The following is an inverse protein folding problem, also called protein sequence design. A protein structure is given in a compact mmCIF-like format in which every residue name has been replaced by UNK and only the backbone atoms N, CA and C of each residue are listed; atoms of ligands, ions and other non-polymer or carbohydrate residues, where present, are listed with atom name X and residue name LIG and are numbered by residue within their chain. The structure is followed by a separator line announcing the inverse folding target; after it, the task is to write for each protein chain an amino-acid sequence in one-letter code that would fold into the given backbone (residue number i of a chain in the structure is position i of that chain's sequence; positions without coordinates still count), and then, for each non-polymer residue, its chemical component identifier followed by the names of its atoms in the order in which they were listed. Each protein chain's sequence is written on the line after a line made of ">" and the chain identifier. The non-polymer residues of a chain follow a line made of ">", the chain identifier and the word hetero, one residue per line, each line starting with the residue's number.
data_IF_118956406403
#
_entry.id   IF_118956406403
#
_cell.length_a   1.000
_cell.length_b   1.000
_cell.length_c   1.000
_cell.angle_alpha   90.00
_cell.angle_beta   90.00
_cell.angle_gamma   90.00
#
_symmetry.space_group_name_H-M   'P 1'
#
loop_
_entity.id
_entity.type
_entity.pdbx_description
1 polymer ?
#
# COMPACT_ATOMS: atom_id res chain seq x y z
N UNK A 1 -22.72 -11.39 3.23
CA UNK A 1 -23.55 -10.56 3.94
C UNK A 1 -22.94 -9.52 3.80
N UNK A 2 -23.28 -8.37 4.01
CA UNK A 2 -22.52 -7.13 4.17
C UNK A 2 -22.22 -6.54 5.34
N UNK A 3 -20.76 -5.99 6.04
CA UNK A 3 -20.44 -5.54 7.64
C UNK A 3 -20.25 -4.19 7.30
N UNK A 4 -20.73 -3.19 8.30
CA UNK A 4 -20.42 -1.77 8.55
C UNK A 4 -18.96 -1.89 8.93
N UNK A 5 -17.48 -1.25 8.68
CA UNK A 5 -16.67 -0.97 9.14
C UNK A 5 -16.30 0.60 9.26
N UNK A 6 -16.32 1.04 10.77
CA UNK A 6 -16.06 2.68 10.91
C UNK A 6 -14.85 2.77 11.44
N UNK A 7 -14.24 3.65 10.53
CA UNK A 7 -12.57 3.94 10.56
C UNK A 7 -12.88 5.55 10.91
N UNK A 8 -11.78 5.47 12.34
CA UNK A 8 -11.34 7.10 12.26
C UNK A 8 -10.24 8.00 11.30
N UNK A 9 -10.90 8.86 10.63
CA UNK A 9 -9.62 9.50 9.48
C UNK A 9 -9.42 10.80 10.39
N UNK A 10 -8.26 10.80 9.46
CA UNK A 10 -7.66 12.48 10.07
C UNK A 10 -8.38 13.23 8.97
N UNK A 11 -8.03 14.77 9.17
CA UNK A 11 -8.59 15.64 7.61
C UNK A 11 -8.51 15.62 6.45
N UNK A 12 -6.82 14.87 6.39
CA UNK A 12 -6.39 15.11 5.00
C UNK A 12 -7.15 13.89 4.12
N UNK A 13 -6.66 12.63 5.39
CA UNK A 13 -7.87 11.24 4.94
C UNK A 13 -9.14 12.06 4.14
N UNK A 14 -9.75 12.37 5.41
CA UNK A 14 -10.76 12.53 4.69
C UNK A 14 -11.16 13.53 3.51
N UNK A 15 -10.74 14.81 3.14
CA UNK A 15 -10.30 15.36 2.22
C UNK A 15 -9.72 14.67 0.71
N UNK A 16 -9.00 13.84 1.40
CA UNK A 16 -8.28 12.50 0.17
C UNK A 16 -9.22 12.20 -0.91
N UNK A 17 -10.13 11.58 0.50
CA UNK A 17 -11.23 10.33 0.40
C UNK A 17 -12.22 11.35 -0.84
N UNK A 18 -12.97 12.07 -0.52
CA UNK A 18 -13.49 13.24 -1.09
C UNK A 18 -13.44 13.94 -2.14
N UNK A 19 -12.26 13.85 -2.51
CA UNK A 19 -11.48 14.08 -3.80
C UNK A 19 -11.59 13.39 -4.89
N UNK A 20 -11.46 12.11 -4.18
CA UNK A 20 -11.08 10.62 -5.21
C UNK A 20 -12.38 10.08 -5.97
N UNK A 21 -13.50 10.34 -4.44
CA UNK A 21 -14.86 9.54 -5.28
C UNK A 21 -15.56 10.32 -5.78
N UNK A 22 -15.48 11.93 -5.76
CA UNK A 22 -15.90 12.93 -6.76
C UNK A 22 -15.10 12.78 -8.17
N UNK A 23 -13.71 12.41 -7.96
CA UNK A 23 -13.09 12.65 -9.76
C UNK A 23 -13.34 11.32 -10.65
N UNK A 24 -14.10 10.17 -9.67
CA UNK A 24 -14.25 8.94 -10.12
C UNK A 24 -16.19 8.96 -10.73
N UNK A 25 -16.69 9.80 -10.07
CA UNK A 25 -18.18 9.75 -9.93
C UNK A 25 -18.71 8.69 -9.00
N UNK A 26 -18.23 8.35 -7.70
CA UNK A 26 -18.49 7.07 -7.32
C UNK A 26 -18.94 7.44 -5.76
N UNK A 27 -19.45 6.66 -4.95
CA UNK A 27 -19.54 6.83 -3.62
C UNK A 27 -18.06 6.44 -2.62
N UNK A 28 -18.32 7.40 -1.61
CA UNK A 28 -16.99 6.91 -0.53
C UNK A 28 -16.71 5.72 0.18
N UNK A 29 -17.84 4.89 -0.14
CA UNK A 29 -17.99 3.51 0.70
C UNK A 29 -17.46 2.73 -0.39
N UNK A 30 -17.84 3.18 -1.93
CA UNK A 30 -17.56 2.25 -2.73
C UNK A 30 -15.97 2.58 -2.66
N UNK A 31 -15.47 3.46 -3.24
CA UNK A 31 -13.96 3.79 -3.15
C UNK A 31 -13.23 3.00 -2.05
N UNK A 32 -13.69 2.88 -0.85
CA UNK A 32 -12.67 2.44 0.16
C UNK A 32 -13.24 0.76 0.13
N UNK A 33 -14.40 0.62 -0.77
CA UNK A 33 -14.49 -0.99 -0.75
C UNK A 33 -13.27 -1.48 -2.19
N UNK A 34 -13.58 -0.96 -3.16
CA UNK A 34 -12.58 -1.49 -4.13
C UNK A 34 -10.82 -1.13 -3.85
N UNK A 35 -10.30 0.01 -2.74
CA UNK A 35 -9.32 0.02 -2.06
C UNK A 35 -8.49 -1.21 -1.11
N UNK A 36 -9.67 -1.54 -0.27
CA UNK A 36 -9.74 -2.77 0.37
C UNK A 36 -9.98 -3.88 -0.34
N UNK A 37 -10.24 -3.86 -2.04
CA UNK A 37 -10.62 -5.42 -2.17
C UNK A 37 -8.77 -5.70 -2.68
N UNK A 38 -8.71 -4.20 -3.36
CA UNK A 38 -6.91 -4.36 -3.75
C UNK A 38 -6.05 -4.47 -2.92
N UNK A 39 -6.48 -3.86 -1.49
CA UNK A 39 -5.27 -4.25 -0.48
C UNK A 39 -5.14 -6.14 0.23
N UNK A 40 -6.53 -6.55 -0.11
CA UNK A 40 -6.28 -7.50 0.21
C UNK A 40 -6.17 -8.48 -0.82
N UNK A 41 -6.21 -8.58 -1.89
CA UNK A 41 -5.37 -8.99 -2.79
C UNK A 41 -3.58 -9.44 -2.35
N UNK A 42 -3.64 -10.41 -2.21
CA UNK A 42 -2.40 -11.20 -1.88
C UNK A 42 -1.61 -11.45 -3.18
N UNK A 43 -1.32 -10.32 -4.10
CA UNK A 43 -0.18 -10.65 -5.25
C UNK A 43 1.04 -10.47 -4.72
N UNK A 44 1.93 -11.47 -5.41
CA UNK A 44 2.87 -11.49 -4.37
C UNK A 44 3.87 -10.33 -5.10
N UNK A 45 4.74 -9.42 -4.16
CA UNK A 45 5.44 -8.03 -4.16
C UNK A 45 6.21 -8.07 -5.70
N UNK A 46 6.55 -9.17 -6.40
CA UNK A 46 6.95 -9.10 -7.91
C UNK A 46 5.48 -8.72 -8.69
N UNK A 47 4.43 -9.13 -8.91
CA UNK A 47 3.36 -8.25 -9.71
C UNK A 47 2.81 -7.26 -9.31
N UNK A 48 2.82 -6.91 -8.06
CA UNK A 48 2.88 -5.52 -7.53
C UNK A 48 3.79 -4.03 -8.26
N UNK A 49 4.91 -4.64 -8.91
CA UNK A 49 5.67 -3.81 -8.83
C UNK A 49 6.43 -3.84 -10.34
N UNK A 50 5.61 -5.09 -10.96
CA UNK A 50 5.77 -5.20 -12.26
C UNK A 50 5.66 -4.57 -13.32
N UNK A 51 4.81 -3.13 -12.82
CA UNK A 51 4.76 -2.25 -13.51
C UNK A 51 5.53 -0.57 -13.32
N UNK A 52 5.98 -1.05 -12.70
CA UNK A 52 7.81 -0.06 -12.10
C UNK A 52 8.64 -0.83 -12.78
N UNK A 53 8.58 -0.06 -14.15
CA UNK A 53 9.46 -0.05 -15.20
C UNK A 53 10.77 1.09 -15.08
N UNK A 54 11.50 0.25 -14.06
CA UNK A 54 13.03 1.14 -13.55
C UNK A 54 13.29 0.55 -12.58
N UNK A 55 14.68 0.92 -12.30
CA UNK A 55 15.89 0.64 -11.27
C UNK A 55 15.41 1.01 -10.40
N UNK A 56 15.30 0.58 -9.16
CA UNK A 56 15.65 1.18 -7.86
C UNK A 56 16.81 1.14 -7.84
N UNK A 57 17.65 2.44 -7.85
CA UNK A 57 19.24 2.16 -7.79
C UNK A 57 19.14 2.42 -5.69
N UNK A 58 19.64 1.41 -4.60
CA UNK A 58 19.09 1.45 -3.55
C UNK A 58 20.36 1.99 -3.51
N UNK A 59 19.82 3.08 -2.68
CA UNK A 59 21.42 3.94 -2.11
C UNK A 59 22.01 3.19 -1.19
N UNK A 60 23.44 3.50 -1.70
CA UNK A 60 24.40 2.74 -0.92
C UNK A 60 24.60 1.92 0.35
N UNK A 61 24.41 1.10 0.50
CA UNK A 61 24.10 0.25 1.81
C UNK A 61 25.31 0.38 2.37
N UNK A 62 25.28 1.86 3.65
CA UNK A 62 25.87 1.68 4.82
C UNK A 62 24.98 1.36 6.12
N UNK A 63 24.48 0.58 5.37
CA UNK A 63 23.39 0.03 7.01
C UNK A 63 23.59 -1.02 7.13
N UNK A 64 24.00 -0.91 8.87
CA UNK A 64 24.86 -1.95 9.69
C UNK A 64 23.56 -2.60 10.04
N UNK A 65 22.32 -2.95 9.26
CA UNK A 65 21.32 -3.82 9.82
C UNK A 65 21.64 -5.27 8.58
N UNK A 66 22.12 -5.05 7.27
CA UNK A 66 22.81 -5.99 6.26
C UNK A 66 23.78 -6.25 7.03
N UNK A 67 24.78 -6.05 7.68
CA UNK A 67 25.80 -6.65 8.65
C UNK A 67 25.04 -7.74 9.69
N UNK A 68 24.16 -7.58 10.28
CA UNK A 68 23.51 -8.04 11.38
C UNK A 68 23.04 -9.37 10.67
N UNK A 69 22.47 -9.33 10.04
CA UNK A 69 21.13 -10.34 9.15
C UNK A 69 22.17 -11.39 8.42
N UNK A 70 23.28 -10.57 7.87
CA UNK A 70 24.62 -11.42 7.05
C UNK A 70 25.29 -12.45 8.41
N UNK A 71 25.67 -11.68 9.11
CA UNK A 71 25.86 -12.48 10.59
C UNK A 71 25.13 -13.30 11.67
N UNK A 72 23.60 -13.11 11.37
CA UNK A 72 22.66 -13.88 11.50
C UNK A 72 22.10 -15.06 10.93
N UNK A 73 22.09 -15.13 10.09
CA UNK A 73 22.14 -16.06 8.99
C UNK A 73 23.39 -17.03 8.79
N UNK A 74 22.99 -17.89 9.62
CA UNK A 74 24.20 -19.21 9.62
C UNK A 74 22.83 -20.19 9.17
N UNK A 75 23.38 -20.73 7.97
CA UNK A 75 22.35 -21.95 7.03
C UNK A 75 21.18 -22.52 7.93
#
# INVERSE_FOLDING_TARGET
>A
MEKMLTIRLNKDQDRALSRRAKALGKSRSEVVRELIAKGLEEQPLGQKIAHLKGILNPLSSKDPVRRRIKERNWR
#
